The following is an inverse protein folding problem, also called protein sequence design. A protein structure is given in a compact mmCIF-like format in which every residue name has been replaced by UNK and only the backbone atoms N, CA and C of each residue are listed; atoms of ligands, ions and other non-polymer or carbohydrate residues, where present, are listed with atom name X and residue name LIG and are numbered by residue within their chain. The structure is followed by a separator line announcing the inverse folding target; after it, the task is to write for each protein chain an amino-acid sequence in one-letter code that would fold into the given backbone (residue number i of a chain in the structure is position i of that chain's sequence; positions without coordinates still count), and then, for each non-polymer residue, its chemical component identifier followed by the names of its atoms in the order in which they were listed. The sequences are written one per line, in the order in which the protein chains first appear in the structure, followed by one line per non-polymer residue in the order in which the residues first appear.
data_IF_629470401341
#
_entry.id   IF_629470401341
#
_cell.length_a   1.000
_cell.length_b   1.000
_cell.length_c   1.000
_cell.angle_alpha   90.00
_cell.angle_beta   90.00
_cell.angle_gamma   90.00
#
_symmetry.space_group_name_H-M   'P 1'
#
loop_
_entity.id
_entity.type
_entity.pdbx_description
1 polymer ?
#
# COMPACT_ATOMS: atom_id res chain seq x y z
N UNK A 1 -12.49 -3.63 -18.25
CA UNK A 1 -11.58 -4.71 -17.86
C UNK A 1 -12.17 -4.96 -16.07
N UNK A 2 -11.93 -5.93 -15.80
CA UNK A 2 -12.43 -5.97 -14.66
C UNK A 2 -12.24 -5.29 -13.48
N UNK A 3 -13.02 -5.26 -12.51
CA UNK A 3 -13.16 -4.11 -11.23
C UNK A 3 -11.60 -4.62 -9.94
N UNK A 4 -11.91 -5.71 -10.28
CA UNK A 4 -11.28 -6.82 -8.93
C UNK A 4 -10.01 -6.96 -9.33
N UNK A 5 -9.75 -7.67 -10.59
CA UNK A 5 -8.32 -7.63 -11.19
C UNK A 5 -7.32 -6.44 -11.02
N UNK A 6 -8.49 -4.81 -11.25
CA UNK A 6 -8.01 -3.93 -11.55
C UNK A 6 -6.96 -3.61 -10.34
N UNK A 7 -8.14 -3.45 -8.92
CA UNK A 7 -7.72 -3.64 -7.79
C UNK A 7 -6.72 -4.19 -7.54
N UNK A 8 -6.78 -5.32 -7.58
CA UNK A 8 -5.61 -6.82 -7.10
C UNK A 8 -4.61 -6.08 -7.98
N UNK A 9 -4.26 -5.47 -9.18
CA UNK A 9 -2.93 -5.46 -9.84
C UNK A 9 -2.26 -4.28 -9.25
N UNK A 10 -3.12 -3.00 -8.83
CA UNK A 10 -2.79 -2.07 -7.63
C UNK A 10 -2.00 -2.56 -6.14
N UNK A 11 -3.09 -3.50 -5.91
CA UNK A 11 -2.17 -4.11 -4.90
C UNK A 11 -0.73 -4.07 -4.54
N UNK A 12 -0.57 -5.33 -5.89
CA UNK A 12 0.86 -5.94 -5.85
C UNK A 12 1.59 -4.39 -6.47
N UNK A 13 1.54 -3.49 -6.53
CA UNK A 13 2.02 -2.17 -7.09
C UNK A 13 2.50 -1.55 -5.73
N UNK A 14 1.57 -1.47 -4.82
CA UNK A 14 1.05 -0.99 -3.43
C UNK A 14 2.45 -1.16 -3.06
N UNK A 15 1.91 -3.01 -2.43
CA UNK A 15 3.17 -3.91 -1.78
C UNK A 15 4.39 -3.52 -1.98
N UNK A 16 4.85 -3.52 -3.11
CA UNK A 16 6.31 -3.10 -3.72
C UNK A 16 6.72 -2.19 -3.31
N UNK A 17 5.75 -0.97 -2.94
CA UNK A 17 5.90 0.02 -2.49
C UNK A 17 6.30 0.50 -0.79
N UNK A 18 5.47 -0.43 -0.46
CA UNK A 18 5.81 -0.07 1.38
C UNK A 18 6.74 -1.13 1.81
N UNK A 19 7.34 -2.11 0.89
CA UNK A 19 8.50 -2.74 1.34
C UNK A 19 9.94 -2.02 1.18
N UNK A 20 10.08 -1.12 -0.12
CA UNK A 20 10.80 0.06 -0.50
C UNK A 20 10.62 0.61 0.90
N UNK A 21 9.70 1.32 1.23
CA UNK A 21 9.51 2.61 2.19
C UNK A 21 9.92 1.59 3.41
N UNK A 22 9.77 0.93 3.91
CA UNK A 22 10.24 0.12 4.79
C UNK A 22 11.81 0.15 4.68
N UNK A 23 12.38 -0.43 3.86
CA UNK A 23 13.88 -0.54 3.73
C UNK A 23 14.92 0.59 3.58
N UNK A 24 14.00 2.18 3.15
CA UNK A 24 14.29 2.96 2.97
C UNK A 24 14.68 4.14 4.60
N UNK A 25 13.67 3.33 5.28
CA UNK A 25 13.37 4.07 6.89
C UNK A 25 14.35 3.44 7.57
N UNK A 26 14.56 2.23 7.35
CA UNK A 26 15.47 1.48 7.94
C UNK A 26 17.01 1.46 7.83
N UNK A 27 17.13 1.80 6.70
CA UNK A 27 18.30 2.42 6.33
C UNK A 27 18.82 3.49 6.74
N UNK A 28 17.37 4.78 6.62
CA UNK A 28 18.10 6.57 7.43
C UNK A 28 18.26 5.94 8.84
N UNK A 29 17.50 5.04 9.69
CA UNK A 29 17.59 4.99 11.14
C UNK A 29 19.25 4.49 11.24
N UNK A 30 19.78 3.63 10.46
CA UNK A 30 21.14 2.74 10.33
C UNK A 30 22.29 3.86 10.15
N UNK A 31 22.08 4.60 8.87
CA UNK A 31 23.28 5.27 8.81
C UNK A 31 22.82 6.88 9.84
N UNK A 32 22.16 7.13 10.92
CA UNK A 32 21.51 8.80 11.50
C UNK A 32 21.51 9.81 10.90
N UNK A 33 20.66 9.58 9.23
CA UNK A 33 20.84 10.05 8.34
C UNK A 33 19.81 9.70 7.27
N UNK A 34 18.79 10.45 6.59
CA UNK A 34 18.04 10.02 5.61
C UNK A 34 17.23 11.63 4.86
N UNK A 35 16.88 10.90 3.33
CA UNK A 35 16.38 12.36 2.78
C UNK A 35 15.10 12.44 2.46
N UNK A 36 14.57 13.64 3.42
CA UNK A 36 13.48 14.03 3.60
C UNK A 36 12.56 13.90 1.89
N UNK A 37 13.15 14.49 0.76
CA UNK A 37 12.40 14.80 -0.44
C UNK A 37 12.54 13.33 -0.74
N UNK A 38 13.13 12.44 -0.51
CA UNK A 38 12.55 10.45 -0.41
C UNK A 38 11.55 10.32 0.02
N UNK A 39 11.40 10.55 1.43
CA UNK A 39 10.68 10.42 2.30
C UNK A 39 9.15 11.09 1.67
N UNK A 40 9.18 12.19 1.49
CA UNK A 40 8.05 13.26 0.58
C UNK A 40 7.67 12.50 -0.61
N UNK A 41 8.58 11.78 -1.70
CA UNK A 41 8.20 10.74 -2.46
C UNK A 41 7.78 9.61 -2.01
N UNK A 42 7.83 9.44 -1.53
CA UNK A 42 6.74 8.05 -0.46
C UNK A 42 5.39 8.56 -0.35
N UNK A 43 5.40 9.79 0.36
CA UNK A 43 4.22 9.99 1.16
C UNK A 43 3.42 10.18 0.04
N UNK A 44 4.29 10.94 -1.53
CA UNK A 44 2.95 11.25 -2.63
C UNK A 44 2.94 10.42 -3.46
N UNK A 45 3.40 9.02 -3.35
CA UNK A 45 2.98 7.92 -3.93
C UNK A 45 1.83 7.54 -3.01
N UNK A 46 1.96 7.21 -2.06
CA UNK A 46 0.91 6.36 -1.05
C UNK A 46 -0.65 7.31 -1.21
N UNK A 47 -0.46 8.98 -0.88
CA UNK A 47 -1.35 9.64 -1.04
C UNK A 47 -2.25 9.56 -1.98
N UNK A 48 -1.54 9.49 -3.28
CA UNK A 48 -2.57 10.13 -4.68
C UNK A 48 -2.56 8.59 -5.29
N UNK A 49 -2.14 7.74 -5.13
CA UNK A 49 -1.76 6.12 -6.07
C UNK A 49 -2.72 5.54 -5.16
N UNK A 50 -2.30 4.88 -3.60
CA UNK A 50 -2.85 4.11 -2.38
C UNK A 50 -4.23 4.52 -2.13
N UNK A 51 -4.48 6.00 -2.02
CA UNK A 51 -5.82 6.57 -1.59
C UNK A 51 -6.44 7.20 -2.28
N UNK A 52 -6.45 8.29 -2.66
CA UNK A 52 -7.08 8.79 -3.49
C UNK A 52 -7.17 8.18 -4.69
N UNK A 53 -6.52 7.23 -5.80
CA UNK A 53 -7.00 6.74 -6.64
C UNK A 53 -7.37 5.30 -6.08
N UNK A 54 -6.46 4.11 -5.16
CA UNK A 54 -7.00 3.05 -5.23
C UNK A 54 -8.39 2.78 -4.36
N UNK A 55 -8.14 3.29 -2.51
CA UNK A 55 -9.26 3.62 -1.80
C UNK A 55 -10.07 4.06 -2.25
N UNK A 56 -10.01 5.27 -3.04
CA UNK A 56 -10.88 5.81 -3.52
C UNK A 56 -12.23 4.79 -4.84
N UNK A 57 -11.86 4.27 -5.29
CA UNK A 57 -12.43 3.64 -6.06
C UNK A 57 -13.32 2.13 -4.93
N UNK A 58 -12.13 1.88 -3.71
CA UNK A 58 -12.77 1.13 -3.35
C UNK A 58 -13.90 1.53 -2.49
N UNK A 59 -13.50 2.81 -1.37
CA UNK A 59 -14.73 3.47 -1.20
C UNK A 59 -16.06 4.07 -1.16
N UNK A 60 -15.55 4.75 -2.85
CA UNK A 60 -17.23 4.97 -3.45
C UNK A 60 -17.75 4.74 -4.40
N UNK A 61 -16.96 3.53 -5.09
CA UNK A 61 -17.56 2.35 -5.52
C UNK A 61 -17.66 1.20 -5.41
N UNK A 62 -16.90 0.28 -5.10
CA UNK A 62 -17.18 -1.04 -4.48
C UNK A 62 -18.21 -1.01 -3.61
N UNK A 63 -17.03 -0.63 -1.97
CA UNK A 63 -17.78 -0.80 -0.99
C UNK A 63 -19.39 0.03 -0.78
N UNK A 64 -19.16 0.83 -1.62
CA UNK A 64 -20.84 1.65 -1.71
C UNK A 64 -22.08 0.98 -2.70
N UNK A 65 -21.54 0.18 -3.53
CA UNK A 65 -22.49 -1.02 -3.98
C UNK A 65 -22.45 -2.04 -3.54
N UNK A 66 -21.81 -2.62 -2.87
CA UNK A 66 -21.51 -3.52 -1.28
C UNK A 66 -22.66 -3.46 -0.78
N UNK A 67 -22.74 -2.05 -0.04
CA UNK A 67 -23.49 -1.87 1.22
C UNK A 67 -25.21 -1.76 0.71
N UNK A 68 -25.03 -1.48 -0.78
CA UNK A 68 -26.64 -1.11 -1.96
C UNK A 68 -26.91 -2.46 -1.87
N UNK A 69 -26.41 -3.46 -1.79
CA UNK A 69 -26.88 -4.93 -2.04
C UNK A 69 -26.77 -6.01 -0.66
N UNK A 70 -26.59 -5.14 0.42
CA UNK A 70 -26.73 -5.65 1.77
C UNK A 70 -26.06 -5.58 2.81
N UNK A 71 -24.61 -5.01 2.15
CA UNK A 71 -23.83 -5.45 3.14
C UNK A 71 -23.83 -4.27 4.24
N UNK A 72 -23.70 -4.39 5.76
CA UNK A 72 -23.69 -3.62 6.80
C UNK A 72 -22.27 -2.74 5.99
N UNK A 73 -22.85 -0.91 6.27
CA UNK A 73 -21.96 -0.07 6.30
C UNK A 73 -20.93 0.48 7.67
N UNK A 74 -22.10 0.23 8.66
CA UNK A 74 -21.14 0.63 10.27
C UNK A 74 -20.90 -0.74 11.01
N UNK A 75 -20.86 -1.97 10.68
CA UNK A 75 -20.11 -3.06 10.86
C UNK A 75 -19.91 -4.56 10.10
N UNK A 76 -19.00 -5.32 10.19
CA UNK A 76 -18.76 -6.35 9.75
C UNK A 76 -17.54 -6.11 8.27
N UNK A 77 -17.41 -6.60 7.45
CA UNK A 77 -16.05 -6.79 6.89
C UNK A 77 -16.07 -5.02 5.87
N UNK A 78 -17.03 -4.54 5.66
CA UNK A 78 -16.68 -3.56 4.80
C UNK A 78 -16.34 -2.50 5.99
N UNK A 79 -16.77 -1.96 7.20
CA UNK A 79 -16.48 -1.20 8.42
C UNK A 79 -15.38 -0.96 8.75
N UNK A 80 -14.87 -2.63 9.06
CA UNK A 80 -13.27 -2.84 9.31
C UNK A 80 -12.20 -1.96 8.17
N UNK A 81 -12.36 -2.31 6.95
CA UNK A 81 -11.91 -1.74 5.62
C UNK A 81 -11.61 0.30 5.85
N UNK A 82 -13.17 0.17 6.03
CA UNK A 82 -13.07 1.72 6.39
C UNK A 82 -12.10 2.22 7.28
N UNK A 83 -12.17 1.55 8.38
CA UNK A 83 -11.62 1.56 9.69
C UNK A 83 -9.98 1.70 9.46
N UNK A 84 -9.72 1.12 8.66
CA UNK A 84 -8.02 0.82 8.40
C UNK A 84 -7.56 1.67 7.52
N UNK A 85 -8.18 2.38 6.49
CA UNK A 85 -8.23 3.27 5.69
C UNK A 85 -7.80 4.60 6.48
N UNK A 86 -8.84 4.89 7.48
CA UNK A 86 -8.93 5.59 8.40
C UNK A 86 -7.28 5.78 9.43
N UNK A 87 -7.19 4.70 10.07
CA UNK A 87 -5.68 4.35 10.79
C UNK A 87 -4.82 4.22 9.86
N UNK A 88 -4.51 3.82 8.28
CA UNK A 88 -3.14 4.36 7.34
C UNK A 88 -3.49 5.83 6.99
N UNK A 89 -4.07 6.58 6.76
CA UNK A 89 -4.39 7.51 6.77
C UNK A 89 -3.58 8.98 7.90
N UNK A 90 -3.35 8.17 9.34
CA UNK A 90 -3.04 8.66 10.26
C UNK A 90 -2.03 7.94 10.27
N UNK A 91 -1.02 7.58 9.74
CA UNK A 91 0.12 7.39 9.91
C UNK A 91 1.11 7.36 8.76
N UNK A 92 0.40 8.12 7.48
CA UNK A 92 0.97 8.45 6.62
C UNK A 92 0.69 10.37 6.81
N UNK A 93 -0.13 10.63 7.60
CA UNK A 93 0.23 11.99 8.27
C UNK A 93 1.46 12.48 9.06
N UNK A 94 1.67 11.36 9.55
CA UNK A 94 2.64 11.33 10.74
C UNK A 94 4.14 11.73 9.92
N UNK A 95 4.02 10.52 8.78
CA UNK A 95 5.48 10.25 8.02
C UNK A 95 5.91 11.54 6.87
N UNK A 96 3.94 12.35 6.27
CA UNK A 96 4.14 13.38 6.16
C UNK A 96 4.73 14.83 6.57
N UNK A 97 4.68 14.62 8.35
CA UNK A 97 4.85 15.95 8.95
C UNK A 97 6.58 15.71 8.95
N UNK A 98 6.73 14.60 8.93
CA UNK A 98 8.22 14.37 9.56
C UNK A 98 9.33 14.98 8.00
N UNK A 99 8.63 14.04 6.57
CA UNK A 99 9.28 14.47 5.39
C UNK A 99 9.21 16.26 4.97
N UNK A 100 8.20 17.27 5.77
CA UNK A 100 8.02 18.53 5.90
C UNK A 100 9.17 18.89 7.25
N UNK A 101 9.44 18.48 7.86
CA UNK A 101 9.99 19.04 8.99
C UNK A 101 11.06 19.83 8.72
N UNK A 102 11.57 21.13 9.76
CA UNK A 102 12.72 21.50 9.49
C UNK A 102 13.89 21.10 10.19
N UNK A 103 15.23 21.37 9.37
CA UNK A 103 16.60 21.22 9.77
C UNK A 103 16.53 19.25 9.66
N UNK A 104 17.87 18.18 10.29
CA UNK A 104 17.97 17.54 10.40
C UNK A 104 16.97 16.87 10.64
N UNK A 105 17.37 15.24 10.60
CA UNK A 105 16.18 14.81 11.63
C UNK A 105 16.94 14.67 12.83
N UNK A 106 16.45 14.41 14.06
CA UNK A 106 17.16 13.45 15.16
C UNK A 106 17.12 12.49 15.03
N UNK A 107 17.78 11.50 16.39
CA UNK A 107 17.63 10.31 15.86
C UNK A 107 16.60 9.46 16.73
N UNK A 108 15.54 10.42 17.53
CA UNK A 108 14.60 10.26 17.74
C UNK A 108 13.18 10.06 16.60
N UNK A 109 13.57 11.00 15.79
CA UNK A 109 12.75 11.40 14.31
C UNK A 109 13.42 10.21 13.75
N UNK A 110 14.17 9.58 13.42
CA UNK A 110 14.49 8.20 12.46
C UNK A 110 14.11 7.25 12.97
N UNK A 111 14.17 7.14 14.41
CA UNK A 111 13.08 5.87 15.01
C UNK A 111 11.90 6.25 14.59
N UNK A 112 11.05 7.20 14.68
CA UNK A 112 9.98 7.10 14.96
C UNK A 112 9.87 6.97 13.20
N UNK A 113 10.16 8.01 12.36
CA UNK A 113 9.90 7.70 10.79
C UNK A 113 10.16 5.66 10.40
N UNK A 114 11.23 5.32 11.00
CA UNK A 114 11.25 3.47 10.47
C UNK A 114 10.00 2.58 11.41
N UNK A 115 9.41 3.30 12.96
CA UNK A 115 8.41 2.62 13.33
C UNK A 115 7.18 3.17 12.99
N UNK A 116 6.82 4.32 12.07
CA UNK A 116 5.48 4.82 11.17
C UNK A 116 5.76 3.79 9.87
N UNK A 117 6.78 3.75 9.43
CA UNK A 117 6.88 3.07 8.13
C UNK A 117 6.29 1.74 8.10
N UNK A 118 6.69 1.08 9.27
CA UNK A 118 6.94 -0.82 9.74
C UNK A 118 5.17 -0.51 9.97
N UNK A 119 4.85 0.16 11.03
CA UNK A 119 3.37 0.38 11.13
C UNK A 119 2.23 0.48 9.95
N UNK A 120 2.50 1.14 9.19
CA UNK A 120 2.06 1.69 7.94
C UNK A 120 1.94 0.50 6.40
N UNK A 121 3.25 -0.49 6.36
CA UNK A 121 3.61 -1.20 6.26
C UNK A 121 2.58 -2.34 6.40
N UNK A 122 2.74 -2.84 7.55
CA UNK A 122 2.27 -4.00 8.46
C UNK A 122 0.18 -4.19 8.03
N UNK A 123 0.16 -2.67 8.66
CA UNK A 123 -1.35 -2.43 8.28
C UNK A 123 -2.10 -2.51 6.96
N UNK A 124 -1.33 -2.32 5.69
CA UNK A 124 -1.62 -2.52 4.47
C UNK A 124 -1.51 -3.94 3.77
N UNK A 125 -0.18 -4.77 4.16
CA UNK A 125 -0.24 -5.71 3.84
C UNK A 125 -1.36 -6.65 4.40
N UNK A 126 -1.71 -6.28 5.78
CA UNK A 126 -2.92 -7.25 6.75
C UNK A 126 -4.11 -6.89 6.10
N UNK A 127 -4.08 -5.74 5.39
CA UNK A 127 -5.45 -4.66 4.73
C UNK A 127 -5.51 -5.68 3.42
N UNK A 128 -4.99 -5.37 2.87
CA UNK A 128 -4.98 -5.80 1.56
C UNK A 128 -5.18 -7.84 1.22
N UNK A 129 -4.50 -8.19 1.99
CA UNK A 129 -4.65 -9.94 2.08
C UNK A 129 -6.27 -9.87 2.82
N UNK A 130 -7.11 -9.04 3.19
CA UNK A 130 -8.28 -9.30 4.10
C UNK A 130 -9.22 -8.76 2.69
N UNK A 131 -8.95 -7.88 2.19
CA UNK A 131 -9.74 -7.74 0.63
C UNK A 131 -8.99 -8.81 -0.03
N UNK A 132 -8.47 -9.39 -0.86
CA UNK A 132 -7.75 -9.67 -1.70
C UNK A 132 -8.77 -11.45 -1.68
N UNK A 133 -8.58 -11.84 -0.69
CA UNK A 133 -9.01 -13.35 0.50
C UNK A 133 -10.17 -13.56 0.54
N UNK A 134 -10.85 -11.88 1.01
CA UNK A 134 -12.37 -12.37 1.46
C UNK A 134 -13.20 -11.58 1.15
N UNK A 135 -12.78 -9.95 1.29
CA UNK A 135 -13.94 -8.63 0.96
C UNK A 135 -14.01 -9.01 -0.37
N UNK A 136 -13.34 -9.21 -1.49
CA UNK A 136 -13.40 -8.98 -2.88
C UNK A 136 -14.28 -10.69 -3.39
N UNK A 137 -13.89 -11.62 -3.02
CA UNK A 137 -14.38 -12.79 -3.15
C UNK A 137 -15.80 -12.75 -2.55
N UNK A 138 -16.22 -12.15 -1.49
CA UNK A 138 -17.71 -11.60 -0.83
C UNK A 138 -18.38 -10.83 -2.04
N UNK A 139 -17.68 -9.83 -2.36
CA UNK A 139 -18.27 -9.14 -3.59
C UNK A 139 -18.92 -9.95 -4.85
N UNK A 140 -17.52 -10.10 -5.34
CA UNK A 140 -18.22 -11.24 -6.43
C UNK A 140 -19.29 -12.10 -6.01
N UNK A 141 -19.46 -12.61 -5.80
CA UNK A 141 -20.16 -13.57 -4.95
C UNK A 141 -21.62 -12.97 -4.80
N UNK A 142 -21.99 -11.94 -4.32
CA UNK A 142 -23.27 -10.80 -3.77
C UNK A 142 -23.97 -10.35 -4.92
N UNK A 143 -22.89 -9.79 -5.71
CA UNK A 143 -23.23 -8.87 -6.45
C UNK A 143 -23.42 -9.32 -7.72
N UNK A 144 -25.21 -8.86 -8.46
CA UNK A 144 -25.23 -9.01 -9.19
C UNK A 144 -24.13 -9.18 -10.80
N UNK A 145 -24.26 -9.90 -12.29
CA UNK A 145 -23.51 -9.83 -12.88
C UNK A 145 -23.38 -7.58 -13.33
N UNK A 146 -24.45 -7.26 -12.84
CA UNK A 146 -24.74 -5.84 -13.83
C UNK A 146 -24.40 -4.61 -13.15
N UNK A 147 -24.35 -5.19 -11.39
CA UNK A 147 -23.83 -4.82 -10.54
C UNK A 147 -22.12 -4.41 -10.61
N UNK A 148 -21.48 -5.68 -10.83
CA UNK A 148 -20.21 -5.74 -10.64
C UNK A 148 -19.60 -4.83 -12.65
N UNK A 149 -20.21 -4.90 -13.41
CA UNK A 149 -20.32 -4.48 -14.44
C UNK A 149 -20.45 -2.85 -14.28
N UNK A 150 -20.89 -2.22 -13.81
CA UNK A 150 -21.13 -1.17 -13.16
C UNK A 150 -20.39 -0.44 -12.36
N UNK A 151 -20.07 -1.21 -11.50
CA UNK A 151 -18.68 -0.89 -10.88
C UNK A 151 -17.26 -0.83 -11.59
N UNK A 152 -17.41 -1.78 -12.12
CA UNK A 152 -16.06 -1.48 -13.56
C UNK A 152 -16.28 -0.43 -14.31
N UNK A 153 -17.24 0.45 -14.77
CA UNK A 153 -17.65 1.31 -15.71
C UNK A 153 -17.10 2.48 -14.71
N UNK A 154 -18.17 2.30 -13.36
CA UNK A 154 -17.84 3.33 -12.54
C UNK A 154 -15.61 3.66 -12.31
N UNK A 155 -15.42 2.57 -12.30
CA UNK A 155 -14.08 2.68 -11.20
C UNK A 155 -12.75 3.24 -12.56
N UNK A 156 -12.95 2.79 -13.94
CA UNK A 156 -12.18 3.44 -15.05
C UNK A 156 -12.85 5.13 -15.63
N UNK A 157 -14.38 5.27 -15.20
CA UNK A 157 -14.13 6.17 -15.18
C UNK A 157 -13.94 7.39 -13.89
N UNK A 158 -13.81 6.72 -12.77
CA UNK A 158 -12.90 7.65 -11.58
C UNK A 158 -11.59 8.01 -11.62
N UNK A 159 -11.24 6.73 -12.42
CA UNK A 159 -9.81 7.03 -12.89
C UNK A 159 -9.32 7.94 -13.92
N UNK A 160 -10.18 8.25 -15.29
CA UNK A 160 -9.90 9.44 -15.79
C UNK A 160 -10.49 10.78 -15.53
N UNK A 161 -11.31 10.53 -14.46
CA UNK A 161 -12.08 12.45 -14.42
C UNK A 161 -11.25 12.43 -12.73
N UNK A 162 -10.85 11.61 -11.75
CA UNK A 162 -10.08 12.10 -10.76
C UNK A 162 -8.97 12.43 -10.47
N UNK A 163 -7.82 11.10 -10.81
CA UNK A 163 -6.42 10.70 -11.71
C UNK A 163 -6.04 11.35 -12.94
N UNK A 164 -7.06 11.89 -13.89
CA UNK A 164 -6.48 12.44 -15.12
C UNK A 164 -5.31 11.53 -16.08
N UNK A 165 -5.40 11.44 -17.30
CA UNK A 165 -4.59 10.99 -18.57
C UNK A 165 -3.33 11.05 -18.33
N UNK A 166 -2.46 9.91 -17.54
CA UNK A 166 -1.08 10.20 -17.40
C UNK A 166 -0.65 10.15 -16.32
N UNK A 167 -1.81 9.98 -14.55
CA UNK A 167 -1.20 10.66 -13.96
C UNK A 167 -1.14 8.70 -13.42
N UNK A 168 -2.32 7.73 -13.51
CA UNK A 168 -1.76 6.47 -13.59
C UNK A 168 0.02 5.81 -13.51
N UNK A 169 0.03 6.07 -14.90
CA UNK A 169 1.57 5.67 -15.75
C UNK A 169 2.84 6.59 -15.01
N UNK A 170 2.79 7.93 -14.34
CA UNK A 170 3.22 8.15 -13.39
C UNK A 170 3.82 8.09 -12.16
N UNK A 171 2.55 7.50 -12.01
CA UNK A 171 2.73 6.92 -10.08
C UNK A 171 3.20 5.64 -10.59
N UNK A 172 3.05 4.87 -11.28
CA UNK A 172 3.61 3.75 -11.76
C UNK A 172 5.32 3.66 -11.98
N UNK A 173 5.51 4.67 -12.89
CA UNK A 173 6.67 5.17 -12.99
C UNK A 173 7.48 5.53 -11.69
N UNK A 174 6.81 6.01 -10.80
CA UNK A 174 6.92 6.59 -9.27
C UNK A 174 7.61 5.33 -8.25
N UNK A 175 6.59 4.36 -8.52
CA UNK A 175 6.68 3.05 -7.52
C UNK A 175 8.08 2.04 -8.24
N UNK A 176 8.13 2.25 -9.56
CA UNK A 176 8.78 1.81 -10.17
C UNK A 176 10.56 1.93 -9.62
N UNK A 177 10.58 3.77 -9.72
CA UNK A 177 11.83 4.24 -9.50
C UNK A 177 12.14 3.97 -7.69
N UNK A 178 10.79 4.09 -6.92
CA UNK A 178 11.53 4.25 -5.41
C UNK A 178 11.57 2.71 -5.14
N UNK A 179 11.29 1.67 -5.94
CA UNK A 179 11.55 0.61 -5.90
C UNK A 179 12.77 -0.02 -5.70
N UNK A 180 13.04 0.65 -7.13
CA UNK A 180 14.42 0.33 -7.84
C UNK A 180 15.55 0.76 -7.17
N UNK A 181 15.36 1.97 -6.00
CA UNK A 181 16.47 2.46 -5.48
C UNK A 181 16.59 1.68 -4.43
N UNK A 182 15.30 0.97 -3.66
CA UNK A 182 15.45 0.58 -2.35
C UNK A 182 15.35 -0.86 -2.02
N UNK A 183 15.13 -1.46 -3.20
CA UNK A 183 15.41 -2.69 -3.22
C UNK A 183 16.25 -3.36 -2.83
N UNK A 184 17.37 -2.95 -2.38
CA UNK A 184 18.99 -3.72 -2.17
C UNK A 184 18.51 -3.98 -0.11
N UNK A 185 17.49 -3.32 0.08
CA UNK A 185 17.28 -3.07 1.58
C UNK A 185 15.96 -3.93 2.43
N UNK A 186 15.10 -4.71 1.58
CA UNK A 186 14.14 -5.34 2.20
C UNK A 186 14.27 -6.95 1.89
N UNK A 187 15.36 -7.66 1.66
CA UNK A 187 16.31 -9.01 1.99
C UNK A 187 17.47 -8.83 2.34
N UNK A 188 17.67 -9.43 3.80
CA UNK A 188 18.92 -9.15 4.24
C UNK A 188 18.96 -10.66 3.35
N UNK A 189 20.37 -11.46 2.84
CA UNK A 189 20.50 -12.56 2.07
C UNK A 189 20.39 -13.63 2.81
N UNK A 190 19.54 -14.23 2.97
CA UNK A 190 19.47 -15.51 3.61
C UNK A 190 20.95 -16.09 3.46
N UNK A 191 21.62 -16.04 4.90
CA UNK A 191 22.77 -17.09 5.42
C UNK A 191 23.39 -18.53 4.45
N UNK A 192 23.67 -18.25 3.48
CA UNK A 192 24.03 -19.24 2.71
C UNK A 192 24.95 -20.09 3.52
N UNK A 193 24.61 -20.93 4.27
CA UNK A 193 25.73 -21.32 5.28
C UNK A 193 25.39 -22.60 4.59
N UNK A 194 27.30 -23.69 3.86
CA UNK A 194 27.18 -25.24 3.12
C UNK A 194 26.90 -25.77 4.13
N UNK A 195 26.09 -26.87 4.35
CA UNK A 195 25.83 -27.74 4.91
C UNK A 195 26.96 -28.75 5.27
N UNK A 196 28.12 -29.06 6.13
CA UNK A 196 29.09 -29.46 6.31
C UNK A 196 28.71 -31.30 6.29
N UNK A 197 29.68 -31.50 5.16
CA UNK A 197 29.63 -32.68 4.75
C UNK A 197 30.01 -33.82 5.74
N UNK A 198 29.85 -34.11 6.93
CA UNK A 198 29.81 -35.55 7.74
C UNK A 198 30.06 -36.82 6.78
N UNK A 199 31.71 -37.00 6.68
CA UNK A 199 32.02 -38.01 6.22
C UNK A 199 31.61 -39.45 6.97
N UNK A 200 31.42 -40.15 5.69
CA UNK A 200 31.13 -41.59 5.91
C UNK A 200 32.53 -42.34 5.95
N UNK A 201 32.53 -43.00 7.32
CA UNK A 201 33.74 -44.07 7.71
C UNK A 201 33.13 -45.32 7.87
N UNK A 202 33.21 -46.21 6.27
CA UNK A 202 33.01 -47.75 6.54
C UNK A 202 34.40 -48.52 6.93
#
# INVERSE_FOLDING_TARGET
MDAIETLMNEHRVIERVLDALVGFAEEARRKGTGDKAELGRFVSFIREFADRCHHGKEEDILFAAMVAHGFPRNGGPVAVMLHEHAQGRALVGALAAKAAQDGPWTPADLQTISDDAAAYANLLHAHIHKEDAILYPMAEQRLPPEAMERVAEDCERFEREQTGAGVHERYHALADELVLRHAATSHPAADTTPPHRHGCCG
#
